data_IF_641966408310
#
_entry.id   IF_641966408310
#
_cell.length_a   1.000
_cell.length_b   1.000
_cell.length_c   1.000
_cell.angle_alpha   90.00
_cell.angle_beta   90.00
_cell.angle_gamma   90.00
#
_symmetry.space_group_name_H-M   'P 1'
#
loop_
_entity.id
_entity.type
_entity.pdbx_description
1 polymer ?
#
# COMPACT_ATOMS: atom_id res chain seq x y z
N UNK A 1 -3.69 -4.00 23.37
CA UNK A 1 -2.69 -3.10 22.44
C UNK A 1 -2.59 -3.21 21.11
N UNK A 2 -3.45 -4.30 20.56
CA UNK A 2 -4.19 -4.28 19.18
C UNK A 2 -5.27 -2.88 19.01
N UNK A 3 -6.42 -2.72 19.80
CA UNK A 3 -7.41 -2.02 20.16
C UNK A 3 -6.25 -0.33 20.01
N UNK A 4 -5.59 -0.30 20.72
CA UNK A 4 -4.48 1.28 20.44
C UNK A 4 -4.06 1.41 19.06
N UNK A 5 -3.55 0.52 18.39
CA UNK A 5 -3.39 0.45 17.52
C UNK A 5 -4.92 0.66 15.84
N UNK A 6 -5.34 0.15 16.24
CA UNK A 6 -6.60 -0.04 14.96
C UNK A 6 -7.51 1.38 15.20
N UNK A 7 -7.00 2.70 16.62
CA UNK A 7 -7.45 3.56 16.71
C UNK A 7 -6.58 4.70 16.16
N UNK A 8 -5.48 4.20 16.22
CA UNK A 8 -4.43 5.45 15.79
C UNK A 8 -4.63 5.42 14.42
N UNK A 9 -4.72 4.20 13.78
CA UNK A 9 -4.56 3.75 12.22
C UNK A 9 -6.07 4.91 11.36
N UNK A 10 -7.12 4.21 12.26
CA UNK A 10 -8.25 5.06 12.00
C UNK A 10 -8.17 6.72 12.42
N UNK A 11 -7.64 7.17 13.10
CA UNK A 11 -7.40 8.77 13.66
C UNK A 11 -6.30 9.15 12.66
N UNK A 12 -5.53 8.45 11.78
CA UNK A 12 -3.99 8.64 11.34
C UNK A 12 -4.73 8.94 9.64
N UNK A 13 -6.30 8.77 9.42
CA UNK A 13 -6.11 8.35 7.84
C UNK A 13 -6.05 7.81 6.66
N UNK A 14 -4.95 6.38 7.28
CA UNK A 14 -4.25 5.66 6.36
C UNK A 14 -5.83 4.84 5.37
N UNK A 15 -6.69 4.61 6.51
CA UNK A 15 -7.63 3.88 5.76
C UNK A 15 -8.53 4.77 4.80
N UNK A 16 -8.69 6.24 5.14
CA UNK A 16 -9.24 7.10 4.51
C UNK A 16 -8.87 7.62 3.40
N UNK A 17 -7.42 7.37 2.96
CA UNK A 17 -6.92 7.26 1.76
C UNK A 17 -7.38 5.71 1.13
N UNK A 18 -6.87 4.89 1.61
CA UNK A 18 -7.64 3.83 1.29
C UNK A 18 -8.71 3.93 0.15
N UNK A 19 -10.17 4.42 1.34
CA UNK A 19 -11.26 4.77 0.66
C UNK A 19 -11.46 5.39 -0.63
N UNK A 20 -10.63 6.22 -0.41
CA UNK A 20 -10.34 7.77 -1.54
C UNK A 20 -9.72 6.83 -3.07
N UNK A 21 -8.71 5.59 -2.48
CA UNK A 21 -8.96 5.19 -3.94
C UNK A 21 -10.29 4.16 -4.44
N UNK A 22 -10.52 3.47 -3.56
CA UNK A 22 -11.68 2.99 -4.23
C UNK A 22 -12.79 3.60 -4.65
N UNK A 23 -12.74 5.17 -4.47
CA UNK A 23 -13.74 6.01 -4.95
C UNK A 23 -13.40 6.35 -6.76
N UNK A 24 -11.95 6.10 -6.33
CA UNK A 24 -11.45 6.46 -8.23
C UNK A 24 -11.90 4.93 -8.75
N UNK A 25 -11.80 4.31 -8.16
CA UNK A 25 -12.19 2.72 -8.97
C UNK A 25 -13.69 2.77 -9.55
N UNK A 26 -14.49 3.12 -8.15
CA UNK A 26 -15.51 3.36 -8.82
C UNK A 26 -16.07 4.29 -9.64
N UNK A 27 -15.94 5.37 -9.72
CA UNK A 27 -15.86 6.67 -10.74
C UNK A 27 -15.14 5.75 -11.99
N UNK A 28 -14.36 5.15 -12.33
CA UNK A 28 -13.84 4.47 -13.60
C UNK A 28 -14.48 3.50 -13.99
N UNK A 29 -15.22 2.14 -13.48
CA UNK A 29 -15.64 1.28 -13.55
C UNK A 29 -17.14 0.72 -12.66
N UNK A 30 -17.21 1.37 -12.02
CA UNK A 30 -18.72 1.23 -10.87
C UNK A 30 -18.32 0.20 -10.48
N UNK A 31 -17.26 -0.04 -10.04
CA UNK A 31 -17.26 -1.41 -8.69
C UNK A 31 -16.15 -1.09 -8.27
N UNK A 32 -15.85 -1.17 -7.30
CA UNK A 32 -15.01 -0.66 -6.22
C UNK A 32 -13.50 -1.44 -5.56
N UNK A 33 -13.16 -3.30 -5.88
CA UNK A 33 -12.31 -4.19 -6.07
C UNK A 33 -11.90 -4.57 -7.26
N UNK A 34 -13.26 -5.27 -8.02
CA UNK A 34 -12.85 -6.20 -9.10
C UNK A 34 -12.68 -5.60 -10.15
N UNK A 35 -11.51 -4.80 -10.49
CA UNK A 35 -11.61 -4.00 -11.61
C UNK A 35 -11.40 -4.95 -12.88
N UNK A 36 -12.59 -5.09 -14.00
CA UNK A 36 -12.49 -5.63 -15.08
C UNK A 36 -11.95 -4.17 -16.21
N UNK A 37 -10.90 -3.53 -15.86
CA UNK A 37 -10.38 -2.21 -16.61
C UNK A 37 -9.17 -2.79 -17.70
N UNK A 38 -8.69 -3.47 -17.35
CA UNK A 38 -7.37 -4.09 -18.16
C UNK A 38 -8.17 -5.63 -19.04
N UNK A 39 -8.26 -5.36 -20.43
CA UNK A 39 -8.64 -7.08 -20.97
C UNK A 39 -8.04 -6.43 -22.32
N UNK A 40 -8.19 -8.08 -22.50
CA UNK A 40 -6.84 -8.07 -24.03
C UNK A 40 -7.35 -7.24 -24.96
N UNK A 41 -6.01 -6.29 -25.67
CA UNK A 41 -6.50 -5.38 -26.48
C UNK A 41 -6.62 -3.96 -25.90
N UNK A 42 -6.39 -4.06 -24.68
CA UNK A 42 -6.27 -2.62 -24.29
C UNK A 42 -6.98 -2.38 -22.95
N UNK A 43 -7.86 -1.39 -22.98
CA UNK A 43 -8.89 -1.15 -21.36
C UNK A 43 -10.07 -0.55 -21.96
N UNK A 44 -10.74 -0.93 -21.02
CA UNK A 44 -12.45 -1.06 -20.91
C UNK A 44 -12.89 -0.14 -21.46
N UNK A 45 -12.71 1.22 -20.78
CA UNK A 45 -13.21 2.58 -21.46
C UNK A 45 -12.10 3.81 -21.28
N UNK A 46 -12.34 4.89 -21.50
CA UNK A 46 -11.91 5.88 -21.19
C UNK A 46 -11.61 6.39 -20.02
N UNK A 47 -10.59 7.42 -18.96
CA UNK A 47 -10.88 7.73 -17.73
C UNK A 47 -12.05 8.98 -18.32
N UNK A 48 -13.00 9.18 -16.99
CA UNK A 48 -14.06 10.84 -16.77
C UNK A 48 -13.14 12.04 -16.75
N UNK A 49 -13.81 12.91 -17.34
CA UNK A 49 -13.22 14.24 -17.41
C UNK A 49 -13.07 14.48 -15.62
N UNK A 50 -11.87 15.12 -15.19
CA UNK A 50 -11.25 15.49 -14.28
C UNK A 50 -10.83 14.68 -13.27
N UNK A 51 -10.97 13.53 -13.39
CA UNK A 51 -10.07 12.44 -12.57
C UNK A 51 -8.74 12.38 -12.33
N UNK A 52 -7.89 12.81 -13.09
CA UNK A 52 -6.61 13.34 -13.35
C UNK A 52 -6.35 14.00 -12.17
N UNK A 53 -6.87 15.08 -12.12
CA UNK A 53 -6.85 16.02 -11.15
C UNK A 53 -7.03 16.02 -9.85
N UNK A 54 -8.26 14.82 -9.96
CA UNK A 54 -8.44 14.33 -8.36
C UNK A 54 -7.52 13.20 -7.89
N UNK A 55 -7.18 12.51 -8.98
CA UNK A 55 -5.56 11.78 -8.21
C UNK A 55 -4.52 12.71 -8.36
N UNK A 56 -3.75 14.16 -8.27
CA UNK A 56 -2.81 14.59 -8.12
C UNK A 56 -3.12 15.35 -6.63
N UNK A 57 -4.26 15.54 -6.70
CA UNK A 57 -4.82 16.35 -5.39
C UNK A 57 -5.02 15.52 -4.34
N UNK A 58 -4.91 14.12 -4.29
CA UNK A 58 -5.42 13.11 -3.34
C UNK A 58 -3.38 12.75 -3.82
N UNK A 59 -2.76 12.48 -4.47
CA UNK A 59 -1.36 12.04 -4.63
C UNK A 59 -0.53 12.86 -3.35
N UNK A 60 -0.28 14.15 -3.52
CA UNK A 60 -0.24 15.06 -2.73
C UNK A 60 -0.78 15.22 -0.97
N UNK A 61 -2.09 14.82 -0.47
CA UNK A 61 -1.95 14.75 0.63
C UNK A 61 -1.57 13.32 1.38
N UNK A 62 -1.65 12.57 0.00
CA UNK A 62 -1.21 11.07 0.39
C UNK A 62 0.53 10.57 1.11
N UNK A 63 1.54 11.32 0.73
CA UNK A 63 2.71 11.92 0.80
C UNK A 63 3.06 11.79 2.22
N UNK A 64 2.22 13.27 2.66
CA UNK A 64 2.19 13.39 3.97
C UNK A 64 1.72 12.30 5.28
N UNK A 65 0.95 11.54 4.66
CA UNK A 65 0.47 10.18 5.53
C UNK A 65 1.67 9.16 5.79
N UNK A 66 2.45 8.71 4.44
CA UNK A 66 3.01 7.76 4.34
C UNK A 66 4.68 8.65 5.73
N UNK A 67 4.66 9.46 5.67
CA UNK A 67 5.60 10.19 6.71
C UNK A 67 5.80 10.31 8.09
N UNK A 68 3.96 10.37 8.57
CA UNK A 68 3.49 9.95 9.50
C UNK A 68 3.46 8.54 9.93
N UNK A 69 3.03 7.62 9.01
CA UNK A 69 3.39 5.96 9.48
C UNK A 69 4.71 5.70 9.53
N UNK A 70 5.88 5.97 8.82
CA UNK A 70 6.97 6.34 8.84
C UNK A 70 7.72 6.56 10.52
N UNK A 71 7.61 7.84 10.85
CA UNK A 71 7.34 8.06 12.09
C UNK A 71 7.32 7.62 13.61
N UNK A 72 5.98 6.61 13.42
CA UNK A 72 4.96 5.64 14.31
C UNK A 72 6.25 4.16 14.39
N UNK A 73 6.12 3.75 12.98
CA UNK A 73 6.95 2.70 13.14
C UNK A 73 8.55 2.34 12.97
N UNK A 74 9.39 3.46 12.51
CA UNK A 74 10.37 3.01 11.91
C UNK A 74 11.30 3.31 13.03
N UNK A 75 10.97 4.39 14.25
CA UNK A 75 11.52 5.09 14.75
C UNK A 75 11.41 4.25 16.34
N UNK A 76 10.54 3.26 16.01
CA UNK A 76 9.79 2.81 17.48
C UNK A 76 10.37 1.47 17.73
N UNK A 77 10.97 1.49 18.76
CA UNK A 77 11.57 0.10 19.79
C UNK A 77 10.76 -1.05 19.89
N UNK A 78 9.11 -0.94 19.87
CA UNK A 78 8.27 -2.17 20.32
C UNK A 78 8.49 -2.69 18.62
N UNK A 79 8.29 -2.06 17.66
CA UNK A 79 8.19 -2.40 16.40
C UNK A 79 10.09 -3.29 16.00
N UNK A 80 10.73 -2.54 16.17
CA UNK A 80 12.36 -3.45 15.90
C UNK A 80 12.56 -4.40 16.48
N UNK A 81 12.10 -4.60 17.80
CA UNK A 81 12.24 -5.71 18.69
C UNK A 81 11.39 -7.07 18.33
N UNK A 82 10.03 -6.70 16.65
CA UNK A 82 9.64 -7.56 16.91
C UNK A 82 9.21 -8.18 15.59
N UNK A 83 10.43 -7.08 14.64
CA UNK A 83 11.00 -6.99 13.31
C UNK A 83 12.26 -7.77 12.74
N UNK A 84 13.07 -7.14 13.61
CA UNK A 84 14.61 -7.31 13.33
C UNK A 84 15.00 -8.71 13.72
N UNK A 85 15.63 -9.26 13.01
CA UNK A 85 16.00 -10.34 12.92
C UNK A 85 15.02 -12.15 13.56
N UNK A 86 14.28 -11.54 12.95
CA UNK A 86 12.83 -12.81 12.40
C UNK A 86 12.78 -12.88 10.95
N UNK A 87 12.99 -14.35 10.53
CA UNK A 87 12.51 -15.09 9.14
C UNK A 87 13.62 -13.93 8.27
N UNK A 88 15.01 -14.63 8.62
CA UNK A 88 15.59 -14.27 7.76
C UNK A 88 16.14 -14.98 6.89
N UNK A 89 16.23 -15.17 5.66
CA UNK A 89 16.74 -15.98 4.34
C UNK A 89 17.64 -15.70 3.24
N UNK A 90 18.27 -16.42 3.53
CA UNK A 90 19.50 -16.23 2.47
C UNK A 90 19.22 -16.04 0.52
N UNK A 91 20.31 -15.48 -0.09
CA UNK A 91 19.53 -15.34 -1.42
C UNK A 91 19.77 -16.62 -1.79
N UNK A 92 20.68 -17.73 -1.84
CA UNK A 92 20.76 -18.87 -2.23
C UNK A 92 18.96 -19.64 -1.90
N UNK A 93 18.54 -19.92 -0.37
CA UNK A 93 17.34 -20.17 -0.14
C UNK A 93 16.01 -19.69 -0.64
N UNK A 94 16.42 -18.34 -0.76
CA UNK A 94 15.39 -17.52 -1.57
C UNK A 94 15.06 -17.94 -3.03
N UNK A 95 16.40 -17.92 -3.42
CA UNK A 95 16.06 -18.32 -5.08
C UNK A 95 15.74 -19.86 -5.15
N UNK A 96 15.80 -20.81 -4.73
CA UNK A 96 15.89 -22.57 -4.65
C UNK A 96 14.36 -22.44 -4.28
N UNK A 97 14.05 -21.57 -3.39
CA UNK A 97 12.02 -21.52 -2.45
C UNK A 97 11.44 -20.40 -3.78
N UNK A 98 11.87 -20.03 -5.10
CA UNK A 98 10.97 -19.35 -5.58
C UNK A 98 10.90 -18.04 -5.35
N UNK A 99 10.99 -17.34 -4.19
CA UNK A 99 10.79 -16.19 -3.80
C UNK A 99 10.73 -14.95 -5.02
N UNK A 100 9.89 -14.22 -5.08
CA UNK A 100 9.40 -12.91 -5.74
C UNK A 100 9.49 -11.78 -5.11
N UNK A 101 9.47 -10.72 -5.86
CA UNK A 101 9.11 -9.15 -5.47
C UNK A 101 9.73 -8.81 -4.15
N UNK A 102 9.24 -8.00 -2.80
CA UNK A 102 9.92 -7.76 -1.97
C UNK A 102 11.15 -8.71 -1.15
N UNK A 103 10.43 -10.12 -1.45
CA UNK A 103 11.28 -11.20 -0.72
C UNK A 103 12.66 -11.33 -1.24
N UNK A 104 12.63 -10.87 -2.54
CA UNK A 104 14.16 -10.60 -3.08
C UNK A 104 15.04 -9.23 -2.71
N UNK A 105 14.29 -8.22 -2.68
CA UNK A 105 14.49 -6.88 -2.52
C UNK A 105 15.08 -6.82 -1.36
N UNK A 106 15.06 -7.21 -0.29
CA UNK A 106 15.71 -7.25 1.00
C UNK A 106 16.67 -7.24 0.90
N UNK A 107 17.61 -6.73 2.35
CA UNK A 107 18.62 -7.26 2.29
C UNK A 107 19.14 -8.24 3.34
N UNK A 108 19.16 -9.15 2.18
CA UNK A 108 19.66 -10.65 2.18
C UNK A 108 21.32 -10.68 3.17
N UNK A 109 21.15 -11.10 4.16
CA UNK A 109 21.97 -11.43 5.06
C UNK A 109 22.80 -13.54 4.48
#
# INVERSE_FOLDING_TARGET
MLWMWEHQLRSYGLLRSGKKLLEFYERVLGARMHASFIRPGGVAQDLPLGLCRDIDSSTQQFASRIDKLEDMSTGNRIWKQRLVDIGTVTAQQAKDWGFSGVMLRGRVT
#
